data_IF_324441435237
#
_entry.id   IF_324441435237
#
_cell.length_a   1.000
_cell.length_b   1.000
_cell.length_c   1.000
_cell.angle_alpha   90.00
_cell.angle_beta   90.00
_cell.angle_gamma   90.00
#
_symmetry.space_group_name_H-M   'P 1'
#
loop_
_entity.id
_entity.type
_entity.pdbx_description
1 polymer ?
#
# COMPACT_ATOMS: atom_id res chain seq x y z
N UNK A 1 1.87 2.23 -7.28
CA UNK A 1 2.19 1.43 -6.58
C UNK A 1 2.02 -0.09 -7.83
N UNK A 2 1.72 -0.36 -8.75
CA UNK A 2 2.26 -1.00 -9.34
C UNK A 2 3.33 -1.61 -10.09
N UNK A 3 4.15 0.09 -10.29
CA UNK A 3 5.65 -0.20 -10.29
C UNK A 3 6.52 -0.57 -9.40
N UNK A 4 6.47 -0.29 -8.33
CA UNK A 4 7.16 -0.46 -7.42
C UNK A 4 6.68 -2.22 -6.83
N UNK A 5 5.75 -2.50 -7.22
CA UNK A 5 5.49 -4.09 -7.26
C UNK A 5 5.93 -4.72 -7.93
N UNK A 6 6.29 -4.30 -9.26
CA UNK A 6 7.19 -4.81 -10.19
C UNK A 6 8.35 -5.05 -9.96
N UNK A 7 8.75 -4.03 -10.06
CA UNK A 7 10.14 -3.89 -9.38
C UNK A 7 10.35 -4.88 -8.25
N UNK A 8 9.45 -5.11 -7.10
CA UNK A 8 9.93 -5.98 -6.10
C UNK A 8 9.74 -6.88 -6.51
N UNK A 9 8.65 -7.45 -7.59
CA UNK A 9 9.03 -8.96 -7.89
C UNK A 9 10.37 -9.19 -8.98
N UNK A 10 10.89 -8.59 -9.45
CA UNK A 10 11.77 -8.74 -9.87
C UNK A 10 13.39 -8.88 -9.36
N UNK A 11 13.43 -8.30 -8.11
CA UNK A 11 14.53 -8.54 -6.78
C UNK A 11 13.95 -9.90 -6.38
N UNK A 12 12.88 -9.79 -6.34
CA UNK A 12 12.85 -11.30 -5.74
C UNK A 12 12.74 -12.15 -6.50
N UNK A 13 12.59 -12.41 -7.79
CA UNK A 13 12.99 -13.28 -8.49
C UNK A 13 14.47 -13.56 -9.01
N UNK A 14 15.32 -12.50 -8.97
CA UNK A 14 17.01 -12.73 -8.97
C UNK A 14 17.58 -12.83 -7.96
N UNK A 15 16.90 -12.87 -6.67
CA UNK A 15 17.77 -13.30 -5.25
C UNK A 15 17.06 -14.83 -5.80
N UNK A 16 15.95 -15.38 -5.94
CA UNK A 16 15.58 -16.76 -5.63
C UNK A 16 16.37 -17.57 -6.94
N UNK A 17 16.64 -16.86 -8.17
CA UNK A 17 17.54 -17.30 -8.91
C UNK A 17 19.00 -17.37 -8.33
N UNK A 18 19.81 -16.74 -8.01
CA UNK A 18 20.77 -16.29 -7.62
C UNK A 18 20.91 -17.63 -6.50
N UNK A 19 19.95 -17.67 -5.40
CA UNK A 19 20.10 -18.72 -4.23
C UNK A 19 20.09 -20.13 -5.02
N UNK A 20 19.22 -20.31 -6.04
CA UNK A 20 18.89 -21.97 -6.85
C UNK A 20 20.33 -22.01 -7.16
N UNK A 21 20.94 -21.25 -7.80
CA UNK A 21 22.65 -21.34 -8.81
C UNK A 21 23.26 -21.95 -7.92
N UNK A 22 23.76 -21.29 -6.61
CA UNK A 22 24.24 -21.67 -5.52
C UNK A 22 24.21 -22.97 -4.63
N UNK A 23 22.61 -23.29 -4.52
CA UNK A 23 22.57 -24.65 -4.42
C UNK A 23 22.71 -25.76 -5.32
N UNK A 24 22.24 -25.62 -6.46
CA UNK A 24 22.73 -26.73 -7.51
C UNK A 24 24.52 -26.25 -7.56
N UNK A 25 25.25 -25.23 -7.17
CA UNK A 25 26.64 -25.31 -7.56
C UNK A 25 27.05 -25.49 -6.21
N UNK A 26 26.62 -26.30 -5.37
CA UNK A 26 27.24 -26.23 -3.91
C UNK A 26 28.82 -26.90 -3.37
N UNK A 27 28.48 -27.82 -3.86
CA UNK A 27 29.86 -28.95 -4.07
C UNK A 27 31.09 -28.07 -4.62
N UNK A 28 30.90 -27.37 -5.33
CA UNK A 28 32.43 -26.72 -6.06
C UNK A 28 32.31 -25.22 -5.40
N UNK A 29 31.62 -24.64 -4.95
CA UNK A 29 31.47 -23.15 -4.25
C UNK A 29 32.52 -24.03 -3.19
N UNK A 30 31.77 -24.86 -2.24
CA UNK A 30 33.01 -25.52 -0.67
C UNK A 30 34.11 -26.04 -0.81
N UNK A 31 34.65 -26.49 -2.19
CA UNK A 31 36.18 -26.86 -2.87
C UNK A 31 36.85 -25.78 -3.45
N UNK A 32 36.31 -24.55 -3.16
CA UNK A 32 37.05 -23.52 -3.33
C UNK A 32 37.21 -22.36 -2.45
N UNK A 33 35.95 -22.45 -1.41
CA UNK A 33 36.16 -21.72 -0.22
C UNK A 33 35.25 -20.84 -0.61
N UNK A 34 34.24 -20.56 -1.99
CA UNK A 34 33.64 -18.97 -2.47
C UNK A 34 32.22 -19.16 -1.80
N UNK A 35 32.04 -19.76 -0.39
CA UNK A 35 30.96 -18.84 0.28
C UNK A 35 30.74 -17.99 0.59
N UNK A 36 31.65 -16.85 1.26
CA UNK A 36 31.70 -15.54 1.50
C UNK A 36 31.56 -14.66 0.49
N UNK A 37 32.21 -14.90 -0.91
CA UNK A 37 31.57 -13.98 -1.85
C UNK A 37 30.30 -14.14 -2.37
N UNK A 38 29.54 -15.49 -2.95
CA UNK A 38 28.52 -15.42 -3.15
C UNK A 38 27.26 -15.19 -2.03
N UNK A 39 27.74 -15.30 -1.14
CA UNK A 39 27.20 -14.80 0.07
C UNK A 39 26.52 -13.30 -0.26
N UNK A 40 27.82 -12.33 0.25
CA UNK A 40 27.90 -10.86 -0.24
C UNK A 40 26.74 -10.70 -1.44
N UNK A 41 27.31 -11.25 -2.55
CA UNK A 41 26.28 -11.02 -3.58
C UNK A 41 24.92 -11.31 -3.17
N UNK A 42 24.26 -12.38 -3.03
CA UNK A 42 23.30 -12.14 -2.58
C UNK A 42 22.79 -11.25 -1.43
N UNK A 43 23.36 -11.01 -0.50
CA UNK A 43 23.54 -9.85 0.20
C UNK A 43 22.64 -8.45 -0.04
N UNK A 44 24.06 -8.34 -1.17
CA UNK A 44 23.84 -7.03 -2.35
C UNK A 44 22.61 -6.74 -2.86
N UNK A 45 22.01 -8.09 -3.49
CA UNK A 45 20.61 -8.35 -4.01
C UNK A 45 19.61 -7.83 -2.79
N UNK A 46 19.93 -8.49 -1.95
CA UNK A 46 18.80 -8.16 -0.39
C UNK A 46 18.82 -7.07 -0.31
N UNK A 47 19.86 -6.02 0.07
CA UNK A 47 19.87 -4.96 0.14
C UNK A 47 18.76 -3.82 -0.64
N UNK A 48 19.26 -4.08 -1.90
CA UNK A 48 18.18 -3.51 -2.94
C UNK A 48 16.48 -4.36 -3.06
N UNK A 49 16.25 -5.39 -2.93
CA UNK A 49 14.60 -5.28 -2.64
C UNK A 49 14.31 -4.97 -0.95
N UNK A 50 15.10 -4.99 0.10
CA UNK A 50 14.84 -4.13 1.23
C UNK A 50 14.14 -2.45 0.88
N UNK A 51 15.59 -2.14 0.24
CA UNK A 51 15.23 -0.33 -0.14
C UNK A 51 14.07 -0.42 -0.67
N UNK A 52 13.64 -1.33 -1.95
CA UNK A 52 12.36 -1.20 -2.94
C UNK A 52 11.03 -1.30 -1.89
N UNK A 53 11.34 -2.03 -0.39
CA UNK A 53 9.94 -2.17 0.01
C UNK A 53 10.15 -1.28 0.89
N UNK A 54 11.07 -0.97 1.69
CA UNK A 54 11.11 0.69 2.33
C UNK A 54 10.27 1.47 1.60
N UNK A 55 10.85 2.09 0.27
CA UNK A 55 10.34 3.23 -0.25
C UNK A 55 9.08 2.91 -0.94
N UNK A 56 8.63 1.59 -0.64
CA UNK A 56 6.98 1.49 -0.97
C UNK A 56 6.31 1.28 0.05
N UNK A 57 6.37 1.01 1.25
CA UNK A 57 6.30 1.22 2.55
C UNK A 57 5.65 2.71 2.53
N UNK A 58 7.05 3.66 2.89
CA UNK A 58 6.65 4.54 2.81
C UNK A 58 5.29 5.20 2.62
N UNK A 59 5.24 4.73 1.35
CA UNK A 59 4.29 5.57 0.05
C UNK A 59 3.00 5.10 0.81
N UNK A 60 3.13 3.79 1.01
CA UNK A 60 1.65 3.15 1.63
C UNK A 60 1.39 3.65 2.71
N UNK A 61 1.82 3.64 4.06
CA UNK A 61 1.91 4.28 4.78
C UNK A 61 1.46 6.27 4.79
N UNK A 62 1.98 6.83 4.10
CA UNK A 62 1.53 7.68 3.56
C UNK A 62 -0.25 8.15 3.63
N UNK A 63 -0.54 7.25 2.43
CA UNK A 63 -1.72 6.97 2.06
C UNK A 63 -2.78 6.45 2.85
N UNK A 64 -2.12 5.12 4.08
CA UNK A 64 -3.34 5.26 4.79
C UNK A 64 -3.37 5.95 6.01
N UNK A 65 -2.35 6.85 6.71
CA UNK A 65 -2.47 8.31 7.37
C UNK A 65 -3.42 9.04 6.86
N UNK A 66 -3.29 9.39 5.22
CA UNK A 66 -4.76 10.05 4.83
C UNK A 66 -6.05 9.83 4.64
N UNK A 67 -6.24 8.07 4.46
CA UNK A 67 -7.29 7.59 4.59
C UNK A 67 -7.91 7.68 5.81
N UNK A 68 -7.09 7.39 7.02
CA UNK A 68 -7.38 7.79 8.54
C UNK A 68 -8.02 9.27 9.02
N UNK A 69 -7.03 9.88 8.73
CA UNK A 69 -7.67 11.40 8.80
C UNK A 69 -8.94 11.61 7.82
N UNK A 70 -9.35 11.33 6.73
CA UNK A 70 -10.09 11.48 6.15
C UNK A 70 -11.69 11.73 6.83
N UNK A 71 -12.36 11.29 7.77
CA UNK A 71 -13.65 11.21 8.33
C UNK A 71 -13.26 12.40 9.15
N UNK A 72 -12.28 12.98 9.81
CA UNK A 72 -12.24 13.71 10.74
C UNK A 72 -11.68 15.08 9.77
N UNK A 73 -11.27 15.27 8.67
CA UNK A 73 -11.65 16.35 7.67
C UNK A 73 -12.65 16.40 6.89
N UNK A 74 -13.55 15.73 6.08
CA UNK A 74 -14.99 15.68 6.15
C UNK A 74 -15.71 15.71 6.73
N UNK A 75 -15.68 15.52 7.99
CA UNK A 75 -16.81 16.11 9.32
C UNK A 75 -16.49 17.74 9.90
N UNK A 76 -14.73 17.80 9.73
CA UNK A 76 -14.86 19.56 10.29
C UNK A 76 -15.20 20.27 9.04
N UNK A 77 -15.03 19.95 7.72
CA UNK A 77 -15.37 20.74 6.48
C UNK A 77 -16.96 20.79 6.13
N UNK A 78 -17.67 20.04 6.44
CA UNK A 78 -19.54 19.80 6.44
C UNK A 78 -19.62 20.44 7.64
N UNK A 79 -19.41 20.36 9.12
CA UNK A 79 -19.62 21.23 9.92
C UNK A 79 -19.06 22.68 9.88
N UNK A 80 -18.28 22.98 9.25
CA UNK A 80 -17.61 24.31 8.87
C UNK A 80 -18.55 24.93 7.76
N UNK A 81 -19.19 24.36 6.67
CA UNK A 81 -19.77 25.12 5.98
C UNK A 81 -21.05 24.74 6.51
N UNK A 82 -21.58 24.12 7.43
CA UNK A 82 -23.00 24.13 7.80
C UNK A 82 -22.94 25.52 8.53
N UNK A 83 -22.20 25.05 9.54
CA UNK A 83 -22.34 26.65 10.61
C UNK A 83 -21.80 28.46 9.71
N UNK A 84 -21.19 28.07 8.69
CA UNK A 84 -21.31 29.43 8.02
C UNK A 84 -22.26 30.04 6.71
N UNK A 85 -22.94 28.91 6.51
CA UNK A 85 -23.87 29.53 5.41
C UNK A 85 -25.41 29.97 6.09
N UNK A 86 -25.41 30.04 7.11
CA UNK A 86 -26.52 30.25 8.09
C UNK A 86 -26.40 30.10 9.77
N UNK A 87 -26.04 31.31 9.88
CA UNK A 87 -25.72 31.53 11.56
C UNK A 87 -26.82 31.51 12.51
N UNK A 88 -27.61 32.03 12.37
CA UNK A 88 -29.03 32.16 12.87
C UNK A 88 -29.66 30.76 13.35
N UNK A 89 -29.91 30.51 11.96
CA UNK A 89 -30.64 29.02 11.80
C UNK A 89 -29.71 27.60 11.95
N UNK A 90 -28.42 27.50 11.87
CA UNK A 90 -27.81 26.16 11.41
C UNK A 90 -26.96 25.83 12.80
N UNK A 91 -27.74 25.94 14.01
CA UNK A 91 -26.90 25.41 15.09
C UNK A 91 -26.79 24.23 15.27
N UNK A 92 -25.65 24.00 15.26
CA UNK A 92 -24.61 22.83 15.54
C UNK A 92 -25.48 21.79 17.19
N UNK A 93 -26.09 21.25 17.13
CA UNK A 93 -26.69 20.77 17.78
C UNK A 93 -25.90 18.55 18.02
N UNK A 94 -26.04 18.46 19.28
CA UNK A 94 -24.70 17.39 19.45
C UNK A 94 -25.73 16.54 18.66
N UNK A 95 -27.07 16.45 18.90
CA UNK A 95 -28.19 14.88 18.36
C UNK A 95 -27.90 15.22 16.69
N UNK A 96 -27.53 16.24 15.90
CA UNK A 96 -27.04 16.51 14.27
C UNK A 96 -25.71 16.40 14.29
N UNK A 97 -24.70 16.69 15.25
CA UNK A 97 -23.53 16.49 15.27
C UNK A 97 -22.95 14.75 15.11
N UNK A 98 -23.44 14.07 16.07
CA UNK A 98 -22.86 12.68 16.28
C UNK A 98 -23.30 11.66 14.85
N UNK A 99 -24.61 11.98 15.13
CA UNK A 99 -25.64 11.33 14.00
C UNK A 99 -24.98 11.38 12.58
N UNK A 100 -24.25 12.69 12.15
CA UNK A 100 -23.70 12.93 10.79
C UNK A 100 -22.68 12.08 11.30
N UNK A 101 -21.58 12.25 12.15
CA UNK A 101 -20.35 11.59 12.55
C UNK A 101 -20.76 10.03 12.02
N UNK A 102 -21.53 9.74 12.90
CA UNK A 102 -21.93 8.01 12.34
C UNK A 102 -22.10 7.63 11.13
N UNK A 103 -22.72 8.20 10.43
CA UNK A 103 -23.16 8.18 8.72
C UNK A 103 -21.79 8.29 8.01
N UNK A 104 -20.92 9.72 8.22
CA UNK A 104 -19.64 9.56 7.59
C UNK A 104 -18.80 8.27 7.99
N UNK A 105 -18.35 7.62 9.10
CA UNK A 105 -17.96 6.68 9.43
C UNK A 105 -18.71 5.38 8.87
N UNK A 106 -19.87 5.28 8.61
CA UNK A 106 -19.92 3.95 7.87
C UNK A 106 -20.31 3.96 6.61
N UNK A 107 -20.01 5.33 5.84
CA UNK A 107 -19.96 5.53 4.46
C UNK A 107 -18.57 5.52 3.97
N UNK A 108 -17.63 5.32 4.99
CA UNK A 108 -15.83 5.10 4.48
C UNK A 108 -16.05 3.65 4.01
N UNK A 109 -16.76 2.27 4.44
CA UNK A 109 -16.39 0.89 4.29
C UNK A 109 -16.78 0.91 2.39
N UNK A 110 -17.69 1.23 2.42
CA UNK A 110 -18.48 1.20 0.80
C UNK A 110 -17.48 1.63 -0.16
N UNK A 111 -17.14 2.70 0.09
CA UNK A 111 -16.49 3.86 -0.69
C UNK A 111 -14.72 3.38 -0.99
N UNK A 112 -14.28 2.28 0.36
CA UNK A 112 -12.98 1.87 0.08
C UNK A 112 -13.22 0.46 -1.16
N UNK A 113 -14.67 -0.18 -0.98
CA UNK A 113 -14.75 -1.24 -1.63
C UNK A 113 -14.87 -1.19 -2.95
N UNK A 114 -15.77 0.35 -3.23
CA UNK A 114 -15.92 0.70 -4.48
C UNK A 114 -14.63 0.80 -5.53
N UNK A 115 -13.32 1.52 -5.02
CA UNK A 115 -12.19 1.57 -5.13
C UNK A 115 -11.55 0.13 -5.76
N UNK A 116 -11.74 -1.01 -4.59
CA UNK A 116 -11.46 -1.99 -4.68
C UNK A 116 -12.15 -2.92 -5.84
N UNK A 117 -13.52 -2.97 -6.58
CA UNK A 117 -14.03 -3.39 -7.64
C UNK A 117 -13.39 -2.47 -8.58
N UNK A 118 -13.07 -1.52 -8.60
CA UNK A 118 -12.96 -0.92 -9.89
C UNK A 118 -11.75 -1.85 -10.22
N UNK A 119 -10.28 -1.94 -9.55
CA UNK A 119 -8.95 -2.62 -9.72
C UNK A 119 -9.63 -3.97 -10.04
N UNK A 120 -10.12 -4.63 -9.52
CA UNK A 120 -10.78 -6.26 -9.98
C UNK A 120 -11.18 -6.24 -10.92
N UNK A 121 -12.28 -5.32 -11.69
CA UNK A 121 -12.66 -5.16 -12.81
C UNK A 121 -11.65 -5.02 -14.05
N UNK A 122 -10.93 -4.04 -13.71
CA UNK A 122 -9.62 -3.62 -14.85
C UNK A 122 -9.28 -5.25 -14.90
N UNK A 123 -8.70 -5.73 -13.58
CA UNK A 123 -7.81 -7.07 -13.99
C UNK A 123 -8.46 -8.12 -14.61
N UNK A 124 -9.70 -8.17 -14.17
CA UNK A 124 -10.76 -9.48 -15.20
C UNK A 124 -10.59 -9.12 -16.51
N UNK A 125 -10.81 -7.83 -16.86
CA UNK A 125 -11.00 -7.33 -17.94
C UNK A 125 -9.95 -7.82 -19.20
N UNK A 126 -8.56 -7.44 -18.19
CA UNK A 126 -7.43 -7.88 -19.29
C UNK A 126 -7.34 -9.07 -19.23
N UNK A 127 -7.80 -10.08 -18.01
CA UNK A 127 -7.55 -11.50 -18.13
C UNK A 127 -8.74 -12.42 -19.18
N UNK A 128 -9.56 -11.47 -19.32
CA UNK A 128 -10.39 -12.05 -20.57
C UNK A 128 -10.68 -11.87 -22.22
N UNK A 129 -8.96 -11.09 -22.18
CA UNK A 129 -8.50 -10.08 -23.89
C UNK A 129 -7.57 -11.01 -23.79
N UNK A 130 -7.05 -11.76 -23.07
CA UNK A 130 -5.89 -12.37 -23.24
C UNK A 130 -6.61 -14.11 -24.11
#
# INVERSE_FOLDING_TARGET
>A
MRRWMITQMKLKDERAKMCNEVLNGIKVIKLYAWEIPMMDLIENIRKRELNCIFKSSLVRISVDIFNWCTPFLVALFAFMTYTMTDPENHKLTPAIAFVSLTLFNQLRSPMTMLGLLINITIEVRYFINF
#
